data_IF_722826068216
#
_entry.id   IF_722826068216
#
_cell.length_a   1.000
_cell.length_b   1.000
_cell.length_c   1.000
_cell.angle_alpha   90.00
_cell.angle_beta   90.00
_cell.angle_gamma   90.00
#
_symmetry.space_group_name_H-M   'P 1'
#
loop_
_entity.id
_entity.type
_entity.pdbx_description
1 polymer ?
#
# COMPACT_ATOMS: atom_id res chain seq x y z
N UNK A 1 -3.13 54.00 -20.60
CA UNK A 1 -2.07 53.39 -21.50
C UNK A 1 -1.23 52.66 -20.02
N UNK A 2 -1.97 51.99 -19.83
CA UNK A 2 -1.60 50.88 -18.41
C UNK A 2 -0.60 50.46 -18.45
N UNK A 3 1.40 50.16 -17.67
CA UNK A 3 1.99 49.45 -18.33
C UNK A 3 1.27 48.01 -17.45
N UNK A 4 1.68 47.09 -18.50
CA UNK A 4 1.80 45.96 -17.81
C UNK A 4 2.70 44.95 -16.95
N UNK A 5 2.18 45.19 -15.46
CA UNK A 5 3.55 44.52 -14.43
C UNK A 5 3.60 43.41 -15.41
N UNK A 6 4.63 42.87 -15.95
CA UNK A 6 5.46 41.58 -16.51
C UNK A 6 6.14 40.94 -14.61
N UNK A 7 5.38 40.45 -14.46
CA UNK A 7 5.75 39.64 -13.17
C UNK A 7 6.52 38.46 -13.63
N UNK A 8 7.82 38.48 -13.42
CA UNK A 8 8.57 37.56 -14.01
C UNK A 8 8.37 36.58 -12.25
N UNK A 9 7.46 35.59 -12.35
CA UNK A 9 7.40 34.54 -11.12
C UNK A 9 7.85 33.57 -11.76
N UNK A 10 9.73 33.85 -11.00
CA UNK A 10 10.39 32.94 -10.68
C UNK A 10 9.60 31.88 -9.25
N UNK A 11 9.41 31.07 -9.35
CA UNK A 11 8.76 30.02 -8.26
C UNK A 11 9.49 30.21 -7.39
N UNK A 12 8.81 30.45 -6.26
CA UNK A 12 9.61 30.69 -5.01
C UNK A 12 10.32 29.61 -4.73
N UNK A 13 11.87 29.65 -4.45
CA UNK A 13 12.49 28.40 -3.96
C UNK A 13 11.81 27.59 -3.05
N UNK A 14 10.95 27.61 -2.08
CA UNK A 14 9.92 27.70 -0.87
C UNK A 14 8.88 26.62 -1.57
N UNK A 15 8.56 26.13 -2.42
CA UNK A 15 7.79 25.37 -3.09
C UNK A 15 8.90 23.97 -2.94
N UNK A 16 9.92 24.18 -3.14
CA UNK A 16 11.23 22.71 -2.92
C UNK A 16 11.63 22.28 -1.72
N UNK A 17 11.41 23.45 -0.44
CA UNK A 17 11.02 22.78 0.53
C UNK A 17 10.20 22.26 0.99
N UNK A 18 9.07 22.95 0.83
CA UNK A 18 7.46 22.24 0.75
C UNK A 18 7.15 20.94 0.28
N UNK A 19 7.81 20.58 -0.71
CA UNK A 19 7.56 19.16 -1.60
C UNK A 19 8.79 18.53 -0.41
N UNK A 20 10.16 18.52 -0.48
CA UNK A 20 10.84 17.77 0.21
C UNK A 20 10.50 17.80 1.95
N UNK A 21 9.63 18.52 2.66
CA UNK A 21 8.96 17.90 4.04
C UNK A 21 7.46 17.42 3.46
N UNK A 22 6.63 17.59 2.63
CA UNK A 22 5.42 16.73 2.67
C UNK A 22 6.63 14.87 2.19
N UNK A 23 7.11 15.55 1.31
CA UNK A 23 7.65 13.84 0.64
C UNK A 23 8.04 13.21 1.93
N UNK A 24 8.91 13.89 3.19
CA UNK A 24 9.73 13.52 4.50
C UNK A 24 8.62 13.08 5.01
N UNK A 25 7.70 13.59 5.72
CA UNK A 25 6.63 13.50 6.45
C UNK A 25 5.59 12.11 5.83
N UNK A 26 5.45 12.05 4.63
CA UNK A 26 4.52 11.23 4.11
C UNK A 26 5.49 9.29 4.49
N UNK A 27 7.01 9.73 4.37
CA UNK A 27 7.95 8.70 4.54
C UNK A 27 8.12 8.13 5.85
N UNK A 28 7.97 9.20 6.88
CA UNK A 28 7.79 9.05 8.36
C UNK A 28 6.85 8.19 8.17
N UNK A 29 5.37 8.40 7.56
CA UNK A 29 4.28 7.70 8.15
C UNK A 29 4.26 6.12 7.92
N UNK A 30 4.96 6.05 6.62
CA UNK A 30 4.77 5.07 5.69
C UNK A 30 6.08 4.57 6.68
N UNK A 31 6.95 4.56 7.11
CA UNK A 31 8.13 3.59 7.96
C UNK A 31 7.60 3.70 9.01
N UNK A 32 7.18 4.05 9.57
CA UNK A 32 6.42 3.68 10.87
C UNK A 32 5.39 2.43 11.01
N UNK A 33 4.62 2.45 9.94
CA UNK A 33 3.35 1.71 9.22
C UNK A 33 4.17 -0.47 9.17
N UNK A 34 5.59 0.51 8.18
CA UNK A 34 6.31 -0.92 7.56
C UNK A 34 6.59 -1.63 8.95
N UNK A 35 6.94 -0.83 9.51
CA UNK A 35 7.58 -1.49 11.27
C UNK A 35 6.71 -2.31 11.71
N UNK A 36 5.25 -1.72 11.91
CA UNK A 36 4.13 -2.56 12.26
C UNK A 36 3.67 -3.74 12.10
N UNK A 37 3.99 -3.52 10.78
CA UNK A 37 3.74 -4.65 9.71
C UNK A 37 4.74 -5.91 9.99
N UNK A 38 6.32 -5.86 10.22
CA UNK A 38 7.02 -6.71 10.84
C UNK A 38 6.54 -7.40 11.91
N UNK A 39 6.06 -6.06 12.94
CA UNK A 39 5.60 -6.74 14.06
C UNK A 39 4.67 -7.90 14.08
N UNK A 40 3.63 -7.42 13.42
CA UNK A 40 2.03 -7.81 12.90
C UNK A 40 2.40 -9.53 12.46
N UNK A 41 3.15 -9.36 12.03
CA UNK A 41 3.14 -10.53 10.63
C UNK A 41 4.03 -11.89 11.30
N UNK A 42 4.75 -11.23 12.79
CA UNK A 42 5.36 -12.21 13.65
C UNK A 42 4.07 -12.18 14.63
N UNK A 43 3.36 -11.93 15.07
CA UNK A 43 2.23 -11.82 15.39
C UNK A 43 0.58 -12.57 15.16
N UNK A 44 1.03 -12.62 14.02
CA UNK A 44 -0.34 -13.66 12.80
C UNK A 44 0.61 -14.73 12.71
N UNK A 45 1.88 -15.21 13.23
CA UNK A 45 2.28 -16.58 13.49
C UNK A 45 1.26 -17.57 14.41
N UNK A 46 0.23 -17.79 14.41
CA UNK A 46 -0.78 -18.16 14.95
C UNK A 46 -0.25 -19.36 15.48
N UNK A 47 0.35 -19.18 16.91
CA UNK A 47 0.69 -19.97 17.59
C UNK A 47 0.34 -21.42 17.32
N UNK A 48 1.83 -22.05 16.50
CA UNK A 48 1.05 -23.52 16.83
C UNK A 48 0.76 -24.25 18.47
N UNK A 49 -0.29 -23.77 18.53
CA UNK A 49 -1.06 -25.41 19.60
C UNK A 49 -0.51 -26.23 19.49
N UNK A 50 0.81 -26.59 20.10
CA UNK A 50 1.07 -27.91 20.18
C UNK A 50 -0.25 -29.15 19.47
N UNK A 51 -0.19 -30.03 19.36
CA UNK A 51 -1.11 -31.11 18.40
C UNK A 51 -1.60 -31.74 19.94
N UNK A 52 -0.37 -31.39 20.83
CA UNK A 52 -1.11 -32.31 22.15
C UNK A 52 -2.50 -31.42 23.16
N UNK A 53 -2.37 -30.26 22.74
CA UNK A 53 -3.31 -29.17 23.64
C UNK A 53 -4.71 -29.65 22.95
N UNK A 54 -4.91 -29.88 21.92
CA UNK A 54 -6.36 -30.70 22.01
C UNK A 54 -6.56 -31.80 22.59
N UNK A 55 -7.34 -31.59 23.52
CA UNK A 55 -7.95 -32.84 24.18
C UNK A 55 -8.54 -33.72 23.25
N UNK A 56 -8.51 -34.74 23.13
CA UNK A 56 -9.31 -36.36 22.42
C UNK A 56 -11.09 -35.89 22.94
N UNK A 57 -11.56 -35.51 21.99
CA UNK A 57 -13.01 -35.40 22.22
C UNK A 57 -13.49 -37.43 22.61
N UNK A 58 -13.61 -37.68 24.15
CA UNK A 58 -13.58 -38.97 24.52
C UNK A 58 -13.54 -39.23 26.32
N UNK A 59 -11.86 -38.55 26.60
CA UNK A 59 -11.82 -38.88 27.83
C UNK A 59 -11.92 -37.89 28.79
N UNK A 60 -13.28 -38.12 29.43
CA UNK A 60 -13.73 -37.55 30.42
C UNK A 60 -13.32 -38.15 31.45
N UNK A 61 -12.51 -37.51 32.22
CA UNK A 61 -12.28 -38.23 33.58
C UNK A 61 -12.30 -37.06 34.26
N UNK A 62 -13.69 -37.16 35.34
CA UNK A 62 -13.56 -36.43 36.38
C UNK A 62 -12.55 -37.22 37.61
N UNK A 63 -11.85 -36.21 38.29
CA UNK A 63 -10.97 -36.09 39.41
C UNK A 63 -10.18 -34.98 39.95
N UNK A 64 -11.30 -34.07 40.34
CA UNK A 64 -11.09 -34.10 41.87
C UNK A 64 -9.93 -33.36 42.22
N UNK A 65 -9.93 -31.89 42.63
CA UNK A 65 -9.43 -30.93 44.15
C UNK A 65 -8.21 -31.42 44.90
N UNK A 66 -7.16 -30.44 44.83
CA UNK A 66 -6.69 -30.05 46.01
C UNK A 66 -5.41 -29.33 45.75
N UNK A 67 -5.62 -27.82 45.94
CA UNK A 67 -5.47 -27.10 47.23
C UNK A 67 -3.73 -27.40 47.65
N UNK A 68 -3.23 -26.21 47.40
CA UNK A 68 -1.79 -26.23 48.57
C UNK A 68 -0.90 -25.13 47.09
N UNK A 69 -0.58 -23.75 47.44
CA UNK A 69 0.04 -23.43 48.47
C UNK A 69 1.22 -23.00 47.66
N UNK A 70 2.31 -22.26 48.56
CA UNK A 70 3.57 -21.66 47.95
C UNK A 70 3.49 -20.81 46.69
N UNK A 71 3.88 -19.23 47.06
CA UNK A 71 4.60 -18.61 47.62
C UNK A 71 6.22 -18.50 46.58
N UNK A 72 6.42 -17.00 46.71
CA UNK A 72 8.10 -16.76 45.95
C UNK A 72 8.42 -16.66 44.76
N UNK A 73 8.33 -15.47 44.15
CA UNK A 73 8.92 -14.84 44.02
C UNK A 73 9.67 -13.41 42.80
N UNK A 74 9.54 -12.72 43.81
CA UNK A 74 10.15 -11.14 42.88
C UNK A 74 10.97 -11.01 42.41
N UNK A 75 10.03 -11.21 40.72
CA UNK A 75 11.24 -10.75 39.59
C UNK A 75 11.10 -8.85 39.73
N UNK A 76 12.17 -8.31 40.31
CA UNK A 76 12.82 -7.02 40.18
C UNK A 76 12.98 -6.90 38.90
N UNK A 77 11.90 -6.26 37.76
CA UNK A 77 12.86 -5.21 36.83
C UNK A 77 12.73 -3.98 36.40
N UNK A 78 14.55 -4.02 37.39
CA UNK A 78 15.27 -3.04 36.61
C UNK A 78 14.94 -3.12 35.09
N UNK A 79 14.46 -2.45 34.33
CA UNK A 79 15.28 -2.23 32.86
C UNK A 79 14.90 -0.64 32.78
N UNK A 80 15.48 0.27 32.72
CA UNK A 80 15.64 1.47 31.98
C UNK A 80 14.64 1.81 30.91
N UNK A 81 13.92 2.92 31.81
CA UNK A 81 13.37 3.72 30.74
C UNK A 81 13.72 5.92 30.96
N UNK A 82 15.54 5.75 30.93
CA UNK A 82 15.64 7.06 30.83
C UNK A 82 15.57 7.25 29.42
N UNK A 83 14.40 8.08 29.31
CA UNK A 83 13.13 8.44 28.10
C UNK A 83 13.16 10.07 28.20
N UNK A 84 13.97 10.80 27.95
CA UNK A 84 13.69 11.87 26.96
C UNK A 84 13.28 13.31 27.72
N UNK A 85 13.75 13.93 28.72
CA UNK A 85 13.55 15.29 29.25
C UNK A 85 13.29 16.02 28.54
N UNK A 86 12.58 16.69 27.71
CA UNK A 86 12.58 18.24 26.81
C UNK A 86 12.06 19.16 27.92
N UNK A 87 13.48 19.95 28.42
CA UNK A 87 13.34 21.26 28.32
C UNK A 87 12.30 21.86 29.23
N UNK A 88 12.69 22.10 30.52
CA UNK A 88 12.58 23.15 31.41
C UNK A 88 12.56 24.52 31.40
N UNK A 89 11.54 25.15 30.82
CA UNK A 89 11.45 26.66 30.92
C UNK A 89 10.50 26.67 32.36
N UNK A 90 10.62 27.98 32.94
CA UNK A 90 10.25 28.34 34.01
C UNK A 90 8.66 29.37 33.51
N UNK A 91 7.49 28.57 33.34
CA UNK A 91 6.08 29.28 33.14
C UNK A 91 5.91 30.20 34.33
N UNK A 92 5.73 31.20 34.11
CA UNK A 92 4.86 32.14 34.63
C UNK A 92 3.82 31.34 35.25
N UNK A 93 3.10 31.02 36.21
CA UNK A 93 2.00 30.52 36.43
C UNK A 93 0.92 31.96 36.36
N UNK A 94 -0.13 31.79 35.63
CA UNK A 94 -1.60 32.15 35.36
C UNK A 94 -2.27 31.86 36.63
N UNK A 95 -2.81 32.83 37.12
CA UNK A 95 -3.79 32.22 38.02
C UNK A 95 -4.85 31.36 37.96
N UNK A 96 -4.79 30.42 37.94
CA UNK A 96 -5.90 29.29 38.03
C UNK A 96 -7.01 29.32 38.72
N UNK A 97 -8.13 30.37 38.00
CA UNK A 97 -9.45 30.15 38.04
C UNK A 97 -10.16 28.86 38.04
N UNK A 98 -10.57 27.83 38.55
CA UNK A 98 -10.91 26.55 38.58
C UNK A 98 -12.28 26.94 37.47
N UNK A 99 -12.19 25.81 36.26
CA UNK A 99 -12.68 25.85 35.75
C UNK A 99 -14.37 25.82 35.74
N UNK A 100 -14.96 26.53 35.71
CA UNK A 100 -16.89 26.74 36.26
C UNK A 100 -17.07 25.83 35.80
N UNK A 101 -17.95 24.68 36.06
CA UNK A 101 -18.52 23.51 35.89
C UNK A 101 -19.51 23.98 34.65
N UNK A 102 -20.01 25.43 34.40
CA UNK A 102 -21.14 25.44 33.76
C UNK A 102 -20.64 26.38 32.58
N UNK A 103 -19.42 26.44 32.71
CA UNK A 103 -18.70 26.59 30.99
C UNK A 103 -18.57 25.65 30.25
N UNK A 104 -18.37 24.29 30.88
CA UNK A 104 -18.54 23.40 30.18
C UNK A 104 -19.47 22.47 29.85
N UNK A 105 -20.30 22.65 30.12
CA UNK A 105 -22.35 22.32 29.60
C UNK A 105 -21.98 23.56 28.43
N UNK A 106 -21.80 24.38 28.50
CA UNK A 106 -22.16 25.41 27.08
C UNK A 106 -21.31 24.82 26.25
N UNK A 107 -20.06 24.81 26.35
CA UNK A 107 -19.23 24.33 25.52
C UNK A 107 -19.24 22.33 24.95
N UNK A 108 -20.35 21.80 26.08
CA UNK A 108 -20.79 20.53 25.25
C UNK A 108 -21.89 20.64 24.60
N UNK A 109 -22.70 21.53 24.59
CA UNK A 109 -24.01 22.06 23.94
C UNK A 109 -23.50 22.73 22.58
N UNK A 110 -22.71 23.67 22.14
CA UNK A 110 -21.58 24.41 21.48
C UNK A 110 -21.29 23.01 20.30
N UNK A 111 -20.84 21.84 21.21
CA UNK A 111 -19.97 21.11 20.65
C UNK A 111 -21.12 20.14 19.78
N UNK A 112 -22.19 19.72 20.15
CA UNK A 112 -23.35 18.72 19.88
C UNK A 112 -23.85 19.93 18.52
N UNK A 113 -24.33 20.94 18.57
CA UNK A 113 -24.59 22.50 17.96
C UNK A 113 -23.52 21.83 16.43
N UNK A 114 -22.36 22.23 16.81
CA UNK A 114 -21.57 21.74 15.82
C UNK A 114 -21.08 20.27 14.94
N UNK A 115 -21.03 19.59 16.07
CA UNK A 115 -21.30 18.11 15.31
C UNK A 115 -22.75 17.63 14.28
N UNK A 116 -23.84 18.45 14.68
CA UNK A 116 -24.93 18.20 13.88
C UNK A 116 -24.75 18.67 12.98
N UNK A 117 -24.54 19.94 12.65
CA UNK A 117 -23.79 20.62 11.78
C UNK A 117 -22.68 20.68 10.29
N UNK A 118 -21.50 19.55 11.21
CA UNK A 118 -20.65 18.74 10.45
C UNK A 118 -21.06 18.03 9.93
N UNK A 119 -22.28 16.91 10.44
CA UNK A 119 -22.36 15.63 9.69
C UNK A 119 -23.14 15.83 8.52
N UNK A 120 -24.40 16.96 8.79
CA UNK A 120 -24.81 17.46 7.39
C UNK A 120 -24.42 17.84 6.34
N UNK A 121 -23.47 18.85 6.60
CA UNK A 121 -22.05 18.88 5.96
C UNK A 121 -21.47 18.04 4.80
N UNK A 122 -21.00 16.97 5.76
CA UNK A 122 -19.96 15.58 5.79
C UNK A 122 -21.18 14.37 4.73
N UNK A 123 -22.91 14.66 4.71
CA UNK A 123 -23.47 13.77 4.25
C UNK A 123 -23.48 14.49 2.70
N UNK A 124 -23.82 16.49 2.68
CA UNK A 124 -24.05 16.71 1.01
C UNK A 124 -22.14 16.61 0.57
N UNK A 125 -21.18 16.72 1.33
CA UNK A 125 -20.02 16.53 0.49
C UNK A 125 -19.72 14.95 -0.14
N UNK A 126 -20.37 14.02 0.83
CA UNK A 126 -20.11 12.61 0.19
C UNK A 126 -21.14 12.17 -0.55
N UNK A 127 -22.57 13.15 -1.22
CA UNK A 127 -23.31 12.88 -2.40
C UNK A 127 -22.61 13.26 -3.52
N UNK A 128 -21.75 14.66 -3.16
CA UNK A 128 -20.95 15.20 -4.56
C UNK A 128 -19.47 14.64 -4.94
N UNK A 129 -18.95 13.92 -3.57
CA UNK A 129 -17.81 13.38 -3.71
C UNK A 129 -17.96 11.88 -4.24
N UNK A 130 -19.36 11.27 -3.99
CA UNK A 130 -19.64 9.75 -4.98
C UNK A 130 -19.69 9.73 -6.30
N UNK A 131 -20.11 10.35 -6.86
CA UNK A 131 -20.81 11.14 -8.49
C UNK A 131 -19.13 11.30 -8.83
N UNK A 132 -18.64 12.12 -8.37
CA UNK A 132 -17.03 12.54 -8.56
C UNK A 132 -16.40 11.25 -8.58
N UNK A 133 -16.22 10.23 -7.96
CA UNK A 133 -15.37 8.79 -7.22
C UNK A 133 -16.04 7.91 -8.09
N UNK A 134 -17.32 7.59 -8.86
CA UNK A 134 -18.00 6.90 -9.60
C UNK A 134 -17.68 7.16 -11.09
N UNK A 135 -17.69 8.54 -11.36
CA UNK A 135 -17.62 8.65 -12.77
C UNK A 135 -15.27 8.77 -12.73
N UNK A 136 -15.08 8.59 -12.07
CA UNK A 136 -13.24 8.39 -12.12
C UNK A 136 -13.37 6.71 -12.20
N UNK A 137 -13.91 6.03 -11.49
CA UNK A 137 -13.44 4.40 -11.17
C UNK A 137 -14.27 4.37 -12.79
N UNK A 138 -15.28 4.72 -13.46
CA UNK A 138 -15.84 4.22 -14.85
C UNK A 138 -14.94 4.50 -15.63
N UNK A 139 -14.22 5.57 -16.06
CA UNK A 139 -13.15 6.51 -16.03
C UNK A 139 -11.97 5.15 -16.31
N UNK A 140 -11.54 4.94 -15.58
CA UNK A 140 -10.55 4.06 -15.08
C UNK A 140 -10.73 2.62 -15.70
N UNK A 141 -11.82 2.52 -15.46
CA UNK A 141 -12.34 0.69 -16.27
C UNK A 141 -12.41 0.54 -17.51
N UNK A 142 -12.62 1.85 -18.31
CA UNK A 142 -12.89 2.24 -19.33
C UNK A 142 -10.89 1.93 -19.87
N UNK A 143 -10.08 2.73 -19.45
CA UNK A 143 -9.10 2.59 -19.35
C UNK A 143 -8.27 1.48 -19.45
N UNK A 144 -9.02 0.54 -18.46
CA UNK A 144 -8.41 -0.24 -18.27
C UNK A 144 -8.93 -1.31 -19.04
N UNK A 145 -10.00 -1.60 -19.93
CA UNK A 145 -10.43 -2.35 -20.91
C UNK A 145 -9.77 -2.15 -22.19
N UNK A 146 -9.17 -0.63 -22.22
CA UNK A 146 -8.68 -0.24 -23.31
C UNK A 146 -6.92 -1.10 -23.25
N UNK A 147 -6.51 -0.71 -21.85
CA UNK A 147 -5.01 -1.24 -22.10
C UNK A 147 -5.07 -2.90 -22.35
N UNK A 148 -6.14 -3.84 -21.57
CA UNK A 148 -6.19 -4.95 -22.17
C UNK A 148 -6.22 -5.55 -23.79
N UNK A 149 -7.31 -4.73 -24.18
CA UNK A 149 -7.56 -4.84 -25.83
C UNK A 149 -5.74 -4.65 -26.55
N UNK A 150 -5.22 -3.03 -25.95
CA UNK A 150 -4.00 -2.99 -26.62
C UNK A 150 -2.84 -3.66 -26.49
N UNK A 151 -2.73 -4.47 -25.09
CA UNK A 151 -1.81 -5.40 -24.77
C UNK A 151 -2.12 -6.96 -25.92
N UNK A 152 -3.14 -7.13 -26.09
CA UNK A 152 -3.83 -8.23 -27.13
C UNK A 152 -3.27 -8.15 -28.62
N UNK A 153 -3.18 -6.73 -29.11
CA UNK A 153 -2.96 -6.29 -30.59
C UNK A 153 -0.75 -6.54 -30.38
N UNK A 154 -0.84 -6.11 -29.06
CA UNK A 154 0.90 -6.13 -29.50
C UNK A 154 1.43 -7.61 -29.43
N UNK A 155 0.74 -8.45 -28.42
CA UNK A 155 1.17 -9.82 -28.67
C UNK A 155 0.89 -10.74 -29.51
N UNK A 156 -0.55 -10.06 -30.22
CA UNK A 156 -0.33 -10.47 -31.34
C UNK A 156 0.21 -10.36 -32.71
N UNK A 157 0.83 -9.15 -32.52
CA UNK A 157 1.63 -8.85 -33.95
C UNK A 157 3.10 -9.39 -33.65
N UNK A 158 3.42 -9.52 -32.22
CA UNK A 158 4.65 -10.04 -31.95
C UNK A 158 5.06 -11.43 -32.54
N UNK A 159 3.48 -12.38 -32.38
CA UNK A 159 3.59 -13.68 -32.57
C UNK A 159 3.64 -13.99 -34.17
N UNK A 160 2.63 -12.53 -34.90
CA UNK A 160 2.94 -12.82 -36.51
C UNK A 160 4.41 -12.50 -36.50
N UNK A 161 5.10 -11.55 -36.00
CA UNK A 161 6.36 -11.02 -36.77
C UNK A 161 6.98 -12.61 -36.32
N UNK A 162 7.04 -13.20 -35.28
CA UNK A 162 7.62 -13.99 -35.07
C UNK A 162 7.47 -15.91 -35.97
N UNK A 163 6.09 -16.04 -36.42
CA UNK A 163 5.76 -17.07 -37.52
C UNK A 163 6.36 -16.32 -38.72
N UNK A 164 6.46 -15.49 -39.24
CA UNK A 164 7.01 -14.79 -40.48
C UNK A 164 8.75 -15.40 -40.68
N UNK A 165 9.26 -14.82 -39.35
CA UNK A 165 10.51 -15.48 -39.23
C UNK A 165 11.11 -16.76 -39.46
N UNK A 166 10.03 -17.43 -38.72
CA UNK A 166 9.82 -19.11 -38.86
C UNK A 166 10.00 -19.56 -39.98
N UNK A 167 8.92 -18.40 -40.79
CA UNK A 167 8.47 -19.67 -42.38
C UNK A 167 9.74 -18.76 -43.02
N UNK A 168 10.34 -18.01 -42.91
CA UNK A 168 11.40 -17.71 -44.01
C UNK A 168 12.77 -18.37 -43.63
N UNK A 169 12.76 -18.72 -42.28
CA UNK A 169 14.11 -19.97 -41.67
C UNK A 169 13.74 -21.43 -42.59
N UNK A 170 12.15 -21.51 -42.68
CA UNK A 170 11.46 -22.56 -43.10
C UNK A 170 12.00 -22.96 -44.25
N UNK A 171 11.80 -21.71 -45.17
CA UNK A 171 12.40 -21.47 -46.86
C UNK A 171 13.61 -22.01 -47.37
N UNK A 172 14.19 -21.08 -46.45
CA UNK A 172 15.84 -21.12 -46.48
C UNK A 172 16.22 -22.64 -46.17
N UNK A 173 15.83 -23.29 -45.13
CA UNK A 173 16.29 -24.48 -44.62
C UNK A 173 15.87 -25.12 -45.68
N UNK A 174 14.68 -25.44 -45.92
CA UNK A 174 14.10 -26.29 -47.66
C UNK A 174 15.23 -26.34 -48.50
N UNK A 175 15.21 -25.16 -49.24
CA UNK A 175 16.26 -24.77 -50.16
C UNK A 175 17.41 -25.52 -49.97
N UNK A 176 18.02 -26.15 -49.00
CA UNK A 176 19.60 -25.79 -49.00
C UNK A 176 19.38 -27.74 -48.62
N UNK A 177 18.43 -27.87 -48.02
CA UNK A 177 17.53 -29.80 -48.08
C UNK A 177 17.54 -30.23 -49.14
N UNK A 178 17.53 -29.52 -50.37
CA UNK A 178 17.39 -29.91 -51.70
C UNK A 178 18.54 -29.69 -52.61
N UNK A 179 19.62 -30.82 -52.70
CA UNK A 179 20.46 -31.08 -53.56
C UNK A 179 20.39 -31.63 -54.48
N UNK A 180 20.50 -30.34 -55.59
CA UNK A 180 20.07 -30.87 -56.41
C UNK A 180 20.93 -32.29 -57.22
N UNK A 181 19.30 -32.89 -57.88
CA UNK A 181 19.97 -34.84 -58.07
C UNK A 181 21.25 -33.84 -59.04
N UNK A 182 22.25 -34.26 -59.29
CA UNK A 182 23.79 -34.01 -59.65
C UNK A 182 23.28 -34.23 -61.27
N UNK A 183 23.48 -33.40 -62.55
CA UNK A 183 22.87 -33.60 -63.40
C UNK A 183 23.49 -34.92 -63.88
N UNK A 184 23.00 -36.39 -63.87
CA UNK A 184 23.03 -37.65 -64.54
C UNK A 184 23.94 -37.26 -65.84
N UNK A 185 25.12 -37.27 -65.71
CA UNK A 185 26.22 -36.99 -67.25
C UNK A 185 25.91 -37.66 -67.82
N UNK A 186 25.21 -37.49 -68.88
CA UNK A 186 24.80 -38.10 -70.04
C UNK A 186 26.05 -39.03 -71.04
N UNK A 187 26.26 -40.18 -70.45
CA UNK A 187 26.22 -41.65 -71.25
C UNK A 187 27.06 -40.61 -72.79
N UNK A 188 28.12 -40.28 -73.17
CA UNK A 188 28.37 -40.13 -74.66
C UNK A 188 29.80 -41.22 -75.26
N UNK A 189 29.21 -42.26 -75.20
CA UNK A 189 29.71 -43.20 -75.73
C UNK A 189 29.98 -42.93 -77.33
N UNK A 190 31.38 -42.61 -77.75
CA UNK A 190 31.85 -42.90 -79.09
C UNK A 190 33.26 -43.27 -78.61
N UNK A 191 33.76 -44.78 -78.65
CA UNK A 191 34.29 -45.67 -79.95
C UNK A 191 35.72 -45.35 -80.66
#
# INVERSE_FOLDING_TARGET
MYPYYRWSCKPPSRLRWFLLGAVSAIWWIKSKEARNYHLKAKFCSRHQIPPEAYPLPGCGRFGHTTDSGDEERGAHYDRYDQGWYWGSHPRSSPSNGAPSWDSWEDDRLRMMQFGHRANEKFTEFSEATLDTICNTVEFLKAKLAKHRAEHERQTKELRAMREEQMRQYAEWTKSRSSPGSPPSSESTRVQ
#
